data_IF_904350481684
#
_entry.id   IF_904350481684
#
_cell.length_a   1.000
_cell.length_b   1.000
_cell.length_c   1.000
_cell.angle_alpha   90.00
_cell.angle_beta   90.00
_cell.angle_gamma   90.00
#
_symmetry.space_group_name_H-M   'P 1'
#
loop_
_entity.id
_entity.type
_entity.pdbx_description
1 polymer ?
#
# COMPACT_ATOMS: atom_id res chain seq x y z
N UNK A 1 30.78 -32.49 9.51
CA UNK A 1 30.13 -31.53 8.83
C UNK A 1 28.54 -31.20 8.58
N UNK A 2 28.56 -30.09 9.62
CA UNK A 2 26.93 -29.81 9.33
C UNK A 2 26.96 -28.27 9.00
N UNK A 3 26.86 -28.52 7.98
CA UNK A 3 26.53 -27.23 6.95
C UNK A 3 25.02 -26.39 8.00
N UNK A 4 25.30 -25.25 8.16
CA UNK A 4 23.73 -24.46 8.85
C UNK A 4 23.41 -23.75 8.03
N UNK A 5 22.24 -24.64 7.75
CA UNK A 5 21.26 -23.96 6.40
C UNK A 5 20.38 -22.77 6.95
N UNK A 6 20.79 -21.97 7.87
CA UNK A 6 19.85 -21.03 8.38
C UNK A 6 20.68 -19.74 8.57
N UNK A 7 21.62 -18.70 7.44
CA UNK A 7 21.66 -17.57 6.84
C UNK A 7 20.26 -16.77 6.74
N UNK A 8 19.40 -16.46 7.79
CA UNK A 8 18.49 -15.74 6.98
C UNK A 8 19.26 -14.53 7.26
N UNK A 9 19.22 -13.71 6.38
CA UNK A 9 19.58 -12.04 6.42
C UNK A 9 17.96 -11.38 7.00
N UNK A 10 18.53 -10.28 8.32
CA UNK A 10 17.53 -9.97 9.09
C UNK A 10 17.94 -8.45 9.24
N UNK A 11 16.90 -7.37 8.77
CA UNK A 11 17.13 -6.35 8.97
C UNK A 11 16.20 -5.75 10.43
N UNK A 12 17.19 -5.12 11.30
CA UNK A 12 16.28 -4.92 12.35
C UNK A 12 15.35 -6.00 13.21
N UNK A 13 16.04 -7.40 13.59
CA UNK A 13 15.01 -8.33 13.64
C UNK A 13 13.98 -8.68 12.87
N UNK A 14 13.61 -8.25 11.45
CA UNK A 14 12.55 -8.98 10.64
C UNK A 14 13.49 -10.03 9.58
N UNK A 15 13.06 -10.88 9.37
CA UNK A 15 13.28 -11.83 8.20
C UNK A 15 12.92 -10.47 7.03
N UNK A 16 14.64 -11.14 6.31
CA UNK A 16 14.56 -10.48 4.88
C UNK A 16 13.76 -11.61 3.82
N UNK A 17 13.00 -11.22 2.93
CA UNK A 17 12.10 -12.23 2.10
C UNK A 17 12.03 -11.76 0.79
N UNK A 18 12.05 -12.50 0.00
CA UNK A 18 11.95 -12.29 -1.89
C UNK A 18 10.54 -11.53 -1.80
N UNK A 19 10.22 -11.06 -2.86
CA UNK A 19 8.82 -10.83 -3.77
C UNK A 19 8.29 -11.75 -3.51
N UNK A 20 8.70 -12.92 -4.56
CA UNK A 20 7.87 -14.05 -4.26
C UNK A 20 7.53 -14.61 -3.44
N UNK A 21 8.33 -14.81 -2.10
CA UNK A 21 8.19 -15.40 -1.19
C UNK A 21 6.59 -14.77 -0.12
N UNK A 22 7.25 -13.17 -0.66
CA UNK A 22 6.26 -12.17 0.19
C UNK A 22 4.75 -12.58 -0.57
N UNK A 23 4.90 -12.92 -1.93
CA UNK A 23 3.24 -12.77 -2.31
C UNK A 23 2.75 -14.20 -2.41
N UNK A 24 3.92 -15.70 -1.56
CA UNK A 24 3.06 -16.51 -1.74
C UNK A 24 2.14 -16.80 -0.67
N UNK A 25 2.64 -15.72 0.72
CA UNK A 25 1.65 -15.82 1.25
C UNK A 25 0.06 -14.92 1.03
N UNK A 26 0.22 -15.01 0.34
CA UNK A 26 -1.47 -14.40 -0.75
C UNK A 26 -2.09 -15.16 -1.12
N UNK A 27 -3.13 -15.24 -0.79
CA UNK A 27 -4.42 -16.01 -0.84
C UNK A 27 -5.45 -16.02 -1.97
N UNK A 28 -6.18 -17.18 -2.56
CA UNK A 28 -7.16 -16.60 -2.93
C UNK A 28 -8.10 -16.38 -2.25
N UNK A 29 -8.98 -14.82 -3.20
CA UNK A 29 -10.10 -14.67 -2.00
C UNK A 29 -9.61 -13.55 -0.86
N UNK A 30 -8.59 -13.60 -0.64
CA UNK A 30 -8.03 -12.61 0.25
C UNK A 30 -8.12 -10.88 0.06
N UNK A 31 -8.16 -9.91 0.77
CA UNK A 31 -8.01 -8.59 0.53
C UNK A 31 -7.15 -7.88 1.27
N UNK A 32 -6.03 -7.78 0.63
CA UNK A 32 -4.86 -6.48 0.56
C UNK A 32 -4.96 -5.31 0.63
N UNK A 33 -4.27 -4.72 1.64
CA UNK A 33 -4.46 -3.54 2.09
C UNK A 33 -2.72 -3.04 1.23
N UNK A 34 -2.78 -2.04 0.62
CA UNK A 34 -1.73 -0.88 -0.35
C UNK A 34 -1.49 0.31 0.63
N UNK A 35 -0.42 0.49 1.45
CA UNK A 35 0.15 1.99 1.57
C UNK A 35 0.14 2.60 -0.12
N UNK A 36 0.35 3.91 0.02
CA UNK A 36 0.61 4.76 -0.88
C UNK A 36 -0.41 5.66 -1.27
N UNK A 37 -0.21 6.75 -1.70
CA UNK A 37 -1.84 7.79 -2.90
C UNK A 37 -1.19 8.39 -4.36
N UNK A 38 -1.96 7.67 -4.99
CA UNK A 38 -1.84 8.08 -6.86
C UNK A 38 -0.38 6.78 -7.06
N UNK A 39 0.76 7.00 -7.90
CA UNK A 39 1.89 6.37 -7.80
C UNK A 39 2.90 6.35 -6.71
N UNK A 40 2.38 7.20 -6.02
CA UNK A 40 3.37 7.65 -5.09
C UNK A 40 3.40 6.65 -3.20
N UNK A 41 5.07 6.21 -2.75
CA UNK A 41 4.69 5.33 -1.76
C UNK A 41 3.63 3.88 -1.86
N UNK A 42 3.91 3.70 -3.06
CA UNK A 42 2.90 2.46 -3.06
C UNK A 42 3.95 1.47 -3.13
N UNK A 43 3.82 0.36 -2.89
CA UNK A 43 4.59 -1.30 -2.87
C UNK A 43 4.82 -1.79 -4.77
N UNK A 44 5.51 -1.90 -5.06
CA UNK A 44 6.55 -1.76 -6.38
C UNK A 44 6.76 -3.64 -6.67
N UNK A 45 7.29 -4.06 -5.47
CA UNK A 45 7.80 -5.43 -5.56
C UNK A 45 6.70 -6.86 -5.84
N UNK A 46 6.07 -6.80 -4.44
CA UNK A 46 5.21 -8.12 -4.12
C UNK A 46 3.86 -8.09 -5.38
N UNK A 47 3.34 -7.27 -5.68
CA UNK A 47 2.42 -6.71 -7.02
C UNK A 47 2.38 -7.58 -7.94
N UNK A 48 3.72 -7.35 -8.78
CA UNK A 48 4.20 -7.83 -9.97
C UNK A 48 4.29 -9.47 -9.66
N UNK A 49 4.70 -10.26 -8.45
CA UNK A 49 4.94 -11.42 -8.23
C UNK A 49 3.49 -12.18 -7.76
N UNK A 50 2.15 -11.47 -7.19
CA UNK A 50 0.76 -11.68 -7.24
C UNK A 50 0.48 -11.67 -8.53
N UNK A 51 0.97 -10.93 -9.65
CA UNK A 51 0.00 -11.31 -10.87
C UNK A 51 1.04 -12.41 -11.51
N UNK A 52 2.08 -12.84 -11.25
CA UNK A 52 2.80 -14.29 -11.69
C UNK A 52 2.53 -15.50 -11.26
N UNK A 53 1.62 -15.56 -9.89
CA UNK A 53 0.85 -16.60 -9.08
C UNK A 53 -0.62 -16.76 -10.04
N UNK A 54 -1.31 -15.00 -9.70
CA UNK A 54 -2.42 -15.14 -10.05
C UNK A 54 -2.37 -15.89 -12.16
N UNK A 55 -1.48 -16.07 -12.50
CA UNK A 55 -1.12 -16.18 -14.34
C UNK A 55 -1.07 -18.05 -14.32
N UNK A 56 -0.05 -18.48 -13.37
CA UNK A 56 -0.09 -19.68 -12.67
C UNK A 56 -1.05 -20.71 -12.64
N UNK A 57 -1.97 -19.80 -12.03
CA UNK A 57 -3.44 -20.70 -11.43
C UNK A 57 -3.94 -20.68 -12.43
N UNK A 58 -4.38 -19.51 -12.89
CA UNK A 58 -5.35 -19.49 -13.88
C UNK A 58 -4.95 -20.69 -15.20
N UNK A 59 -3.62 -20.46 -15.62
CA UNK A 59 -2.48 -21.69 -16.58
C UNK A 59 -3.42 -23.03 -16.30
N UNK A 60 -3.45 -23.39 -14.88
CA UNK A 60 -3.89 -24.81 -14.54
C UNK A 60 -5.91 -24.53 -14.33
N UNK A 61 -6.33 -23.67 -14.35
CA UNK A 61 -7.66 -23.37 -14.52
C UNK A 61 -8.38 -23.25 -13.00
N UNK A 62 -7.18 -23.41 -11.80
CA UNK A 62 -7.52 -22.51 -10.62
C UNK A 62 -7.93 -21.13 -10.57
N UNK A 63 -8.85 -20.76 -9.73
CA UNK A 63 -9.45 -19.46 -9.68
C UNK A 63 -8.14 -18.86 -9.13
N UNK A 64 -7.79 -17.57 -9.24
CA UNK A 64 -6.95 -16.49 -8.08
C UNK A 64 -7.47 -15.26 -8.83
N UNK A 65 -8.32 -14.79 -7.35
CA UNK A 65 -8.67 -13.41 -7.54
C UNK A 65 -8.48 -12.53 -5.74
N UNK A 66 -8.32 -11.58 -6.20
CA UNK A 66 -8.20 -10.65 -4.42
C UNK A 66 -9.03 -9.31 -4.74
N UNK A 67 -9.16 -9.16 -3.27
CA UNK A 67 -9.54 -7.78 -3.02
C UNK A 67 -8.95 -6.85 -3.21
N UNK A 68 -8.56 -5.38 -3.15
CA UNK A 68 -7.86 -4.28 -2.70
C UNK A 68 -8.19 -3.21 -2.29
N UNK A 69 -7.68 -3.09 -1.28
CA UNK A 69 -7.99 -1.79 -0.55
C UNK A 69 -6.81 -0.68 -0.09
N UNK A 70 -7.08 0.57 -0.45
CA UNK A 70 -6.05 2.11 -0.73
C UNK A 70 -6.62 2.73 -0.13
N UNK A 71 -5.98 4.09 0.07
CA UNK A 71 -6.23 5.11 -0.11
C UNK A 71 -6.11 5.74 -0.92
N UNK A 72 -6.31 5.54 -2.26
CA UNK A 72 -6.44 5.62 -3.29
C UNK A 72 -4.79 5.68 -4.01
N UNK A 73 -4.38 4.87 -3.61
CA UNK A 73 -2.92 4.16 -4.24
C UNK A 73 -3.69 3.50 -5.77
N UNK A 74 -2.73 4.35 -6.74
CA UNK A 74 -3.05 3.95 -7.75
C UNK A 74 -1.83 3.68 -9.02
N UNK A 75 -1.93 2.70 -9.99
CA UNK A 75 -1.30 3.02 -10.77
C UNK A 75 -0.99 1.17 -11.64
N UNK A 76 0.13 1.54 -12.65
CA UNK A 76 0.35 0.07 -13.42
C UNK A 76 1.33 -1.16 -12.14
N UNK A 77 1.86 -0.90 -11.02
CA UNK A 77 2.51 -1.92 -10.23
C UNK A 77 1.33 -2.06 -9.38
N UNK A 78 -0.15 -1.22 -9.31
CA UNK A 78 -0.99 -1.58 -8.07
C UNK A 78 -2.13 -2.07 -8.88
N UNK A 79 -2.79 -1.56 -10.14
CA UNK A 79 -4.00 -1.78 -10.68
C UNK A 79 -3.69 -2.65 -12.09
N UNK A 80 -2.71 -1.92 -12.98
CA UNK A 80 -2.76 -2.10 -13.90
C UNK A 80 -2.37 -3.51 -14.11
N UNK A 81 -0.78 -4.20 -13.31
CA UNK A 81 -0.70 -5.90 -13.88
C UNK A 81 -1.37 -6.50 -13.08
N UNK A 82 -2.25 -6.08 -12.25
CA UNK A 82 -3.34 -7.33 -11.36
C UNK A 82 -4.71 -7.43 -12.17
N UNK A 83 -5.22 -6.24 -12.96
CA UNK A 83 -5.68 -5.95 -13.83
C UNK A 83 -6.07 -6.74 -15.15
N UNK A 84 -4.37 -6.72 -15.85
CA UNK A 84 -4.64 -7.10 -16.96
C UNK A 84 -4.55 -9.00 -16.59
N UNK A 85 -3.94 -9.44 -15.82
CA UNK A 85 -3.93 -10.97 -15.50
C UNK A 85 -5.30 -10.85 -15.00
N UNK A 86 -6.13 -10.54 -14.98
CA UNK A 86 -7.64 -11.12 -14.51
C UNK A 86 -7.81 -11.35 -12.30
N UNK A 87 -6.88 -10.79 -11.92
CA UNK A 87 -6.44 -11.38 -10.22
C UNK A 87 -7.41 -10.28 -9.25
N UNK A 88 -7.95 -9.09 -9.62
CA UNK A 88 -8.86 -8.47 -9.19
C UNK A 88 -10.70 -8.97 -9.07
N UNK A 89 -11.26 -8.78 -7.76
CA UNK A 89 -12.37 -9.27 -7.66
C UNK A 89 -13.08 -7.92 -7.13
N UNK A 90 -12.61 -7.05 -6.43
CA UNK A 90 -13.10 -6.09 -5.39
C UNK A 90 -12.01 -4.88 -5.39
N UNK A 91 -12.51 -4.06 -5.81
CA UNK A 91 -11.49 -2.53 -5.27
C UNK A 91 -12.49 -1.33 -4.72
N UNK A 92 -11.50 -1.26 -3.70
CA UNK A 92 -11.81 0.71 -3.41
C UNK A 92 -10.74 1.69 -3.16
N UNK A 93 -11.08 2.71 -3.11
CA UNK A 93 -11.79 3.78 -3.56
C UNK A 93 -11.77 4.25 -4.97
N UNK A 94 -10.39 4.63 -5.35
CA UNK A 94 -10.13 5.22 -6.57
C UNK A 94 -9.13 4.66 -7.61
N UNK A 95 -9.49 4.82 -8.59
CA UNK A 95 -8.27 4.25 -9.76
C UNK A 95 -8.47 5.13 -11.20
N UNK A 96 -7.26 5.73 -11.71
CA UNK A 96 -6.47 6.25 -12.75
C UNK A 96 -6.14 5.37 -13.73
N UNK A 97 -5.89 3.52 -13.72
CA UNK A 97 -5.11 2.93 -14.25
C UNK A 97 -6.44 2.57 -15.38
N UNK A 98 -5.79 3.03 -16.98
CA UNK A 98 -6.92 2.33 -18.08
C UNK A 98 -7.36 0.87 -17.91
N UNK A 99 -6.38 -0.25 -17.95
CA UNK A 99 -6.49 -1.22 -18.09
C UNK A 99 -7.52 -1.73 -17.23
N UNK A 100 -7.45 -1.22 -15.92
CA UNK A 100 -8.76 -1.85 -14.47
C UNK A 100 -10.04 -0.40 -15.11
N UNK A 101 -9.92 0.39 -15.44
CA UNK A 101 -11.20 1.01 -16.19
C UNK A 101 -11.71 0.25 -17.15
N UNK A 102 -11.11 -0.30 -17.55
CA UNK A 102 -11.59 -1.60 -18.79
C UNK A 102 -12.24 -2.52 -18.43
N UNK A 103 -11.57 -2.92 -17.29
CA UNK A 103 -12.30 -4.14 -16.81
C UNK A 103 -13.37 -3.99 -16.06
N UNK A 104 -13.74 -2.61 -15.12
CA UNK A 104 -14.61 -2.35 -14.01
C UNK A 104 -16.00 -2.24 -15.27
N UNK A 105 -15.75 -2.10 -16.24
CA UNK A 105 -16.24 -1.27 -17.61
C UNK A 105 -17.15 -2.30 -17.98
N UNK A 106 -16.52 -3.75 -18.06
CA UNK A 106 -16.51 -4.82 -18.73
C UNK A 106 -17.29 -5.93 -17.56
N UNK A 107 -17.81 -5.53 -16.61
CA UNK A 107 -18.04 -5.78 -15.58
C UNK A 107 -17.60 -7.45 -14.71
N UNK A 108 -15.90 -6.96 -14.97
CA UNK A 108 -14.96 -8.36 -14.55
C UNK A 108 -14.25 -7.83 -13.07
N UNK A 109 -15.02 -6.54 -12.71
CA UNK A 109 -14.49 -6.37 -11.27
C UNK A 109 -15.18 -5.44 -10.16
N UNK A 110 -15.77 -6.03 -9.41
CA UNK A 110 -16.48 -5.24 -8.43
C UNK A 110 -15.78 -3.84 -7.57
N UNK A 111 -16.70 -2.84 -8.22
CA UNK A 111 -15.82 -1.36 -7.72
C UNK A 111 -16.56 -0.45 -7.17
N UNK A 112 -16.50 0.19 -6.19
CA UNK A 112 -16.88 1.05 -4.98
C UNK A 112 -16.02 2.23 -5.19
N UNK A 113 -16.57 3.62 -5.72
CA UNK A 113 -16.22 4.71 -5.73
C UNK A 113 -16.73 5.46 -4.43
N UNK A 114 -15.59 5.69 -3.73
CA UNK A 114 -15.59 6.35 -2.05
C UNK A 114 -15.06 7.37 -1.81
N UNK A 115 -15.66 8.36 -1.40
CA UNK A 115 -14.81 9.29 -0.74
C UNK A 115 -13.83 9.60 0.03
N UNK A 116 -12.74 9.60 0.00
CA UNK A 116 -11.15 9.30 0.45
C UNK A 116 -11.17 9.51 1.89
N UNK A 117 -12.05 10.85 2.37
CA UNK A 117 -12.77 10.52 3.60
C UNK A 117 -13.33 9.78 4.31
N UNK A 118 -13.91 8.52 3.83
CA UNK A 118 -15.06 7.84 4.32
C UNK A 118 -14.20 6.32 4.27
N UNK A 119 -13.20 5.71 3.33
CA UNK A 119 -12.52 4.88 3.00
C UNK A 119 -12.05 4.29 4.63
N UNK A 120 -11.15 5.11 5.19
CA UNK A 120 -10.67 4.11 6.34
C UNK A 120 -11.61 3.97 7.03
N UNK A 121 -12.53 4.72 7.47
CA UNK A 121 -13.88 4.45 8.54
C UNK A 121 -14.74 3.26 8.19
N UNK A 122 -14.97 3.14 6.64
CA UNK A 122 -15.38 2.10 5.71
C UNK A 122 -14.72 0.62 6.12
N UNK A 123 -13.16 0.95 6.23
CA UNK A 123 -12.71 -0.49 6.39
C UNK A 123 -12.55 -0.66 8.29
N UNK A 124 -12.38 0.34 8.67
CA UNK A 124 -12.74 -0.11 9.88
C UNK A 124 -13.97 -0.41 10.91
N UNK A 125 -14.84 -0.46 10.13
CA UNK A 125 -15.99 -0.93 10.32
C UNK A 125 -16.46 -2.24 10.01
N UNK A 126 -15.31 -2.54 8.93
CA UNK A 126 -15.68 -4.28 8.54
C UNK A 126 -16.52 -4.22 7.50
N UNK A 127 -16.71 -3.02 6.87
CA UNK A 127 -18.06 -2.90 5.20
C UNK A 127 -17.24 -3.70 4.26
N UNK A 128 -16.18 -3.87 4.09
CA UNK A 128 -15.35 -4.04 3.04
C UNK A 128 -14.64 -5.28 3.32
N UNK A 129 -14.94 -5.72 4.48
CA UNK A 129 -14.39 -7.16 4.63
C UNK A 129 -13.04 -7.10 5.50
N UNK A 130 -12.59 -8.21 6.27
CA UNK A 130 -11.42 -8.40 6.48
C UNK A 130 -10.33 -8.22 5.75
N UNK A 131 -9.28 -7.44 6.46
CA UNK A 131 -7.71 -7.11 5.77
C UNK A 131 -6.99 -8.42 6.12
N UNK A 132 -6.31 -8.87 5.08
CA UNK A 132 -5.56 -10.69 5.32
C UNK A 132 -4.32 -9.88 5.72
N UNK A 133 -3.87 -9.13 4.27
CA UNK A 133 -2.47 -8.71 4.69
C UNK A 133 -2.38 -7.89 4.01
N UNK A 134 -1.47 -6.59 4.83
CA UNK A 134 -1.13 -4.84 4.68
C UNK A 134 0.65 -5.28 4.07
N UNK A 135 0.46 -4.30 2.68
CA UNK A 135 2.33 -4.32 1.95
C UNK A 135 2.13 -2.77 2.23
N UNK A 136 2.72 -2.55 2.57
CA UNK A 136 3.41 -0.79 3.01
C UNK A 136 5.00 -0.94 2.50
N UNK A 137 5.03 0.44 1.75
CA UNK A 137 6.34 0.70 1.37
C UNK A 137 6.77 1.84 2.52
N UNK A 138 7.96 1.59 2.68
CA UNK A 138 8.61 1.85 4.17
C UNK A 138 9.64 2.51 3.29
N UNK A 139 10.54 3.58 3.78
CA UNK A 139 12.36 4.07 3.67
C UNK A 139 12.66 3.99 5.26
N UNK A 140 12.43 3.58 6.15
CA UNK A 140 12.54 2.82 7.28
C UNK A 140 11.60 2.18 8.26
N UNK A 141 12.41 0.93 9.02
CA UNK A 141 11.90 0.36 10.02
C UNK A 141 12.96 0.23 11.14
N UNK A 142 11.74 0.00 12.37
CA UNK A 142 12.45 -0.35 13.40
C UNK A 142 12.49 -1.51 14.38
N UNK A 143 12.77 -2.04 14.98
CA UNK A 143 12.22 -3.15 16.04
C UNK A 143 11.11 -3.20 16.93
N UNK A 144 11.18 -2.28 17.19
CA UNK A 144 9.36 -1.33 17.98
C UNK A 144 8.55 -1.89 16.99
N UNK A 145 8.56 -1.67 15.70
CA UNK A 145 7.97 -1.94 14.99
C UNK A 145 6.90 -0.13 14.49
N UNK A 146 8.37 0.64 14.44
CA UNK A 146 8.09 2.17 14.08
C UNK A 146 7.90 1.87 12.26
N UNK A 147 7.15 2.58 11.36
CA UNK A 147 7.27 1.88 9.68
C UNK A 147 7.57 3.62 9.57
N UNK A 148 8.67 3.84 9.00
CA UNK A 148 8.35 5.28 8.45
C UNK A 148 8.28 4.99 7.26
N UNK A 149 7.22 5.49 6.32
CA UNK A 149 6.68 5.68 5.09
C UNK A 149 7.27 6.73 3.83
N UNK A 150 7.29 6.35 2.96
CA UNK A 150 8.17 6.98 1.71
C UNK A 150 7.33 8.07 1.27
N UNK A 151 6.80 8.89 0.29
CA UNK A 151 6.19 9.69 -0.07
C UNK A 151 4.83 10.37 0.47
N UNK A 152 4.15 8.84 0.48
CA UNK A 152 2.79 9.16 0.52
C UNK A 152 2.01 7.97 1.85
N UNK A 153 1.12 7.96 2.60
CA UNK A 153 0.69 7.03 3.05
C UNK A 153 -0.65 6.45 2.53
N UNK A 154 -1.85 7.06 2.26
CA UNK A 154 -2.60 7.33 2.04
C UNK A 154 -3.50 6.48 3.40
N UNK A 155 -4.11 5.52 3.56
CA UNK A 155 -4.25 4.87 4.81
C UNK A 155 -4.30 3.77 5.58
N UNK A 156 -2.35 3.43 5.33
CA UNK A 156 -1.57 2.69 5.89
C UNK A 156 -1.77 2.69 7.47
N UNK A 157 -1.96 3.45 8.15
CA UNK A 157 -2.52 3.13 9.77
C UNK A 157 -3.56 2.47 9.93
N UNK A 158 -4.29 2.54 9.12
CA UNK A 158 -5.81 1.78 9.53
C UNK A 158 -5.37 0.23 8.66
N UNK A 159 -5.19 -0.05 7.68
CA UNK A 159 -5.16 -1.59 7.01
C UNK A 159 -3.71 -1.94 7.94
N UNK A 160 -2.84 -1.24 8.02
CA UNK A 160 -1.62 -1.84 9.19
C UNK A 160 -2.30 -2.36 10.65
N UNK A 161 -3.18 -1.58 11.16
CA UNK A 161 -3.37 -2.23 12.61
C UNK A 161 -4.68 -2.65 12.25
N UNK A 162 -5.53 -3.25 11.16
CA UNK A 162 -6.50 -4.03 10.97
C UNK A 162 -6.34 -5.80 10.67
N UNK A 163 -5.04 -5.45 9.74
CA UNK A 163 -4.18 -6.47 8.93
C UNK A 163 -4.12 -7.72 9.84
N UNK A 164 -4.24 -8.78 9.30
CA UNK A 164 -3.87 -10.26 10.26
C UNK A 164 -2.20 -9.85 9.85
N UNK A 165 -1.65 -9.60 8.46
CA UNK A 165 0.03 -9.59 8.59
C UNK A 165 0.18 -8.85 7.54
N UNK A 166 1.45 -8.67 8.21
CA UNK A 166 2.02 -7.44 7.37
C UNK A 166 3.51 -7.59 6.48
N UNK A 167 2.96 -7.06 5.50
CA UNK A 167 4.99 -7.02 4.43
C UNK A 167 5.23 -5.54 4.33
N UNK A 168 6.69 -5.30 4.81
CA UNK A 168 7.13 -4.34 4.07
C UNK A 168 8.18 -4.18 3.02
N UNK A 169 8.19 -3.32 2.38
CA UNK A 169 8.71 -3.25 1.01
C UNK A 169 9.66 -2.41 1.79
N UNK A 170 11.23 -2.12 2.09
CA UNK A 170 11.68 -1.42 2.35
C UNK A 170 12.76 -0.99 1.06
N UNK A 171 12.13 0.57 0.59
CA UNK A 171 12.95 1.32 -0.43
C UNK A 171 13.74 2.15 -0.65
N UNK A 172 14.76 1.86 -0.66
CA UNK A 172 16.04 2.25 -0.61
C UNK A 172 16.28 3.40 -1.77
N UNK A 173 15.43 4.02 -2.66
CA UNK A 173 15.26 4.78 -3.35
C UNK A 173 15.12 6.01 -3.05
N UNK A 174 14.35 5.93 -1.85
CA UNK A 174 13.47 7.25 -0.88
C UNK A 174 14.91 7.46 0.36
N UNK A 175 15.29 8.55 0.50
CA UNK A 175 15.68 8.89 1.24
C UNK A 175 15.07 8.70 2.85
N UNK A 176 16.20 8.40 3.70
CA UNK A 176 15.88 8.84 4.78
C UNK A 176 15.97 9.39 5.62
N UNK A 177 16.11 10.93 5.09
CA UNK A 177 16.27 12.26 5.27
C UNK A 177 14.39 12.35 5.46
N UNK A 178 13.63 11.84 5.04
CA UNK A 178 12.48 11.79 4.70
C UNK A 178 11.80 11.54 6.21
N UNK A 179 12.26 10.86 7.07
CA UNK A 179 11.52 10.10 8.74
C UNK A 179 11.38 11.78 9.05
N UNK A 180 10.02 11.32 8.97
CA UNK A 180 9.65 12.81 10.37
C UNK A 180 8.61 13.59 9.55
N UNK A 181 8.86 13.66 8.16
CA UNK A 181 7.75 14.55 7.44
C UNK A 181 6.38 14.36 7.51
N UNK A 182 5.96 12.78 7.63
CA UNK A 182 4.75 12.46 7.91
C UNK A 182 4.10 13.04 9.49
N UNK A 183 2.80 13.10 9.14
CA UNK A 183 1.93 13.38 10.54
C UNK A 183 0.54 12.41 10.68
N UNK A 184 1.27 11.03 10.81
CA UNK A 184 0.34 10.38 10.99
C UNK A 184 -0.99 10.21 11.94
N UNK A 185 -1.94 10.10 11.71
CA UNK A 185 -2.99 10.38 12.91
C UNK A 185 -4.25 9.90 12.17
N UNK A 186 -4.75 9.21 12.80
CA UNK A 186 -6.38 8.29 12.77
C UNK A 186 -7.29 8.86 13.44
N UNK A 187 -8.36 9.66 12.87
CA UNK A 187 -9.44 9.77 13.57
C UNK A 187 -10.50 9.16 13.97
N UNK A 188 -10.98 9.01 15.48
CA UNK A 188 -11.98 8.70 16.36
C UNK A 188 -12.83 8.55 15.03
N UNK A 189 -13.26 7.30 15.28
CA UNK A 189 -15.30 7.05 14.48
C UNK A 189 -16.19 7.82 15.46
N UNK A 190 -17.82 8.02 15.08
CA UNK A 190 -18.74 8.62 14.97
C UNK A 190 -19.02 6.95 16.38
N UNK A 191 -19.63 7.30 17.64
CA UNK A 191 -19.90 8.78 17.60
C UNK A 191 -18.86 9.40 19.02
N UNK A 192 -17.72 8.92 18.39
CA UNK A 192 -16.36 9.25 19.10
C UNK A 192 -15.99 10.39 19.02
N UNK A 193 -16.20 11.05 17.69
CA UNK A 193 -15.15 11.30 16.81
C UNK A 193 -15.44 13.42 17.51
N UNK A 194 -13.84 14.13 17.21
CA UNK A 194 -13.69 15.13 17.92
C UNK A 194 -13.38 15.84 17.10
N UNK A 195 -12.81 17.02 17.51
CA UNK A 195 -12.44 18.27 16.62
C UNK A 195 -10.73 17.25 16.56
N UNK A 196 -10.21 18.03 15.13
CA UNK A 196 -8.96 17.62 15.13
C UNK A 196 -8.17 18.84 15.66
N UNK A 197 -6.76 18.86 16.63
CA UNK A 197 -6.62 19.59 18.21
C UNK A 197 -5.52 20.77 16.62
N UNK A 198 -5.81 21.05 15.18
CA UNK A 198 -4.74 21.98 14.48
C UNK A 198 -5.26 23.69 14.99
N UNK A 199 -4.52 24.46 15.34
CA UNK A 199 -5.05 25.55 15.85
C UNK A 199 -3.69 26.63 15.18
N UNK A 200 -2.57 25.68 14.41
CA UNK A 200 -1.79 26.71 13.73
C UNK A 200 -1.29 25.97 12.79
N UNK A 201 -0.62 26.80 12.03
CA UNK A 201 0.36 26.24 10.54
C UNK A 201 1.15 25.03 10.84
N UNK A 202 1.89 25.08 12.07
CA UNK A 202 3.15 24.36 12.44
C UNK A 202 2.56 23.07 13.19
N UNK A 203 0.92 23.07 14.06
CA UNK A 203 0.85 22.04 14.78
C UNK A 203 0.67 20.54 13.59
N UNK A 204 1.17 19.58 14.76
CA UNK A 204 1.70 18.22 14.56
C UNK A 204 0.42 17.57 15.29
N UNK A 205 -0.13 16.98 14.85
CA UNK A 205 -1.12 16.06 15.76
C UNK A 205 -1.06 14.04 15.78
N UNK A 206 -0.28 14.00 15.29
CA UNK A 206 0.53 12.44 14.62
C UNK A 206 1.49 12.26 15.23
N UNK A 207 1.96 10.80 14.36
CA UNK A 207 3.26 10.65 15.10
C UNK A 207 3.78 10.45 13.08
N UNK A 208 5.31 10.48 13.21
CA UNK A 208 5.83 10.66 12.00
C UNK A 208 6.21 9.44 11.35
N UNK A 209 5.47 8.19 11.87
CA UNK A 209 5.33 7.00 11.51
C UNK A 209 4.47 6.48 11.76
N UNK A 210 4.03 5.03 11.28
CA UNK A 210 3.00 4.16 11.64
C UNK A 210 3.30 2.69 12.65
N UNK A 211 2.94 3.19 13.66
CA UNK A 211 2.73 1.98 13.91
C UNK A 211 2.69 0.62 14.27
N UNK A 212 3.13 -0.13 14.21
CA UNK A 212 2.23 -1.62 13.51
C UNK A 212 2.90 -2.76 14.95
N UNK A 213 2.06 -3.50 15.27
CA UNK A 213 2.40 -4.99 16.40
C UNK A 213 4.08 -5.33 14.95
N UNK A 214 4.93 -5.88 15.49
CA UNK A 214 5.92 -6.27 15.23
C UNK A 214 5.78 -7.82 15.27
N UNK A 215 4.95 -8.38 15.91
CA UNK A 215 4.79 -9.76 15.44
C UNK A 215 3.64 -10.42 14.09
N UNK A 216 3.32 -8.90 13.60
CA UNK A 216 2.22 -8.90 12.65
C UNK A 216 3.16 -9.09 11.27
N UNK A 217 4.65 -8.61 11.40
CA UNK A 217 5.23 -8.64 9.99
C UNK A 217 6.21 -9.97 10.05
N UNK A 218 5.55 -10.44 8.76
CA UNK A 218 5.66 -11.97 8.42
C UNK A 218 7.33 -11.77 7.66
N UNK A 219 7.81 -10.60 7.06
CA UNK A 219 8.84 -10.07 6.05
C UNK A 219 9.32 -8.71 5.40
N UNK A 220 10.63 -8.40 5.64
CA UNK A 220 10.85 -7.22 4.34
C UNK A 220 11.38 -7.75 3.19
N UNK A 221 11.07 -6.76 2.01
CA UNK A 221 11.21 -6.82 1.25
C UNK A 221 12.01 -5.76 0.83
N UNK A 222 13.51 -6.00 0.46
CA UNK A 222 14.33 -4.80 -0.15
C UNK A 222 14.10 -4.60 -1.16
N UNK A 223 13.83 -3.00 -1.65
CA UNK A 223 13.33 -2.42 -2.77
C UNK A 223 14.19 -0.94 -3.18
N UNK A 224 14.41 -1.14 -4.39
CA UNK A 224 15.32 -0.04 -5.00
C UNK A 224 14.64 0.74 -6.27
N UNK A 225 13.60 1.05 -6.26
CA UNK A 225 12.60 1.31 -7.56
C UNK A 225 11.86 3.15 -7.24
N UNK A 226 12.42 4.33 -7.98
CA UNK A 226 11.55 5.09 -7.56
C UNK A 226 10.33 5.29 -7.92
N UNK A 227 9.65 6.32 -7.06
CA UNK A 227 8.20 6.27 -7.63
C UNK A 227 8.12 7.01 -8.79
N UNK A 228 6.89 6.49 -9.41
CA UNK A 228 6.39 6.72 -10.46
C UNK A 228 5.51 8.41 -10.34
N UNK A 229 5.83 9.09 -10.01
CA UNK A 229 5.11 10.48 -9.29
C UNK A 229 4.77 11.24 -10.45
N UNK A 230 3.67 11.80 -10.81
CA UNK A 230 3.65 12.82 -12.15
C UNK A 230 4.66 14.04 -11.69
N UNK A 231 5.53 14.68 -12.81
CA UNK A 231 6.43 15.21 -13.26
C UNK A 231 5.05 16.62 -13.26
N UNK A 232 5.91 18.19 -12.89
CA UNK A 232 5.44 19.16 -13.16
C UNK A 232 5.00 19.01 -14.67
N UNK A 233 4.00 19.58 -15.25
CA UNK A 233 3.95 20.46 -16.55
C UNK A 233 5.24 21.41 -17.14
N UNK A 234 5.82 21.08 -17.88
CA UNK A 234 6.96 22.34 -17.98
C UNK A 234 6.10 23.47 -18.57
N UNK A 235 6.03 24.76 -17.84
CA UNK A 235 5.23 25.99 -18.48
C UNK A 235 5.54 26.12 -20.11
N UNK A 236 4.09 26.99 -20.41
CA UNK A 236 4.26 27.16 -21.86
C UNK A 236 4.06 28.80 -22.27
N UNK A 237 3.83 29.10 -23.20
CA UNK A 237 3.71 30.54 -23.39
C UNK A 237 2.22 30.89 -22.41
N UNK A 238 1.45 30.37 -22.63
CA UNK A 238 0.05 30.58 -21.95
C UNK A 238 0.45 30.32 -20.38
N UNK A 239 0.93 29.38 -20.01
CA UNK A 239 1.13 29.39 -18.45
C UNK A 239 1.99 30.77 -17.79
N UNK A 240 3.35 31.10 -18.23
CA UNK A 240 4.17 31.80 -18.15
C UNK A 240 3.12 33.66 -17.98
N UNK A 241 2.24 33.31 -18.57
CA UNK A 241 1.42 34.87 -19.18
C UNK A 241 0.80 34.77 -17.79
N UNK A 242 0.16 33.43 -16.79
CA UNK A 242 -0.17 33.66 -15.70
C UNK A 242 0.24 34.13 -14.49
N UNK A 243 1.51 34.23 -14.38
CA UNK A 243 2.27 34.05 -13.55
C UNK A 243 2.89 35.82 -13.82
N UNK A 244 2.50 36.65 -14.58
CA UNK A 244 2.77 37.95 -14.57
C UNK A 244 1.70 38.65 -13.96
#
# INVERSE_FOLDING_TARGET
NYTNKNNTLNIMGFNIISAAEAASYIKHGYNIGLSGFTPAGTPKAVTPEIAKIAEEEHAKGNPFQIGILTGASTGDATDGILARVKAIRYRAPYTTNPDFRKAVNNGEIAYNDIHLSQMAQEVRYGFMGKVNVAILEACEITPDGKVYLTAAGGIAPTIARLADKIIIELNAAHSKNGMGLHDVYEPLDPPYRREIPIFKPSDRIGLPYVQVDPKKIIGVVEVNTPDQARSFTAPDPILSLIHI
#
